data_IF_639041396994
#
_entry.id   IF_639041396994
#
_cell.length_a   1.000
_cell.length_b   1.000
_cell.length_c   1.000
_cell.angle_alpha   90.00
_cell.angle_beta   90.00
_cell.angle_gamma   90.00
#
_symmetry.space_group_name_H-M   'P 1'
#
loop_
_entity.id
_entity.type
_entity.pdbx_description
1 polymer ?
#
# COMPACT_ATOMS: atom_id res chain seq x y z
N UNK A 1 43.57 -28.07 -2.11
CA UNK A 1 42.39 -27.30 -2.00
C UNK A 1 41.98 -26.97 -0.86
N UNK A 2 41.56 -25.62 -0.69
CA UNK A 2 41.02 -25.38 0.10
C UNK A 2 39.69 -25.80 0.35
N UNK A 3 39.54 -25.84 1.23
CA UNK A 3 37.94 -26.28 1.83
C UNK A 3 37.09 -24.98 2.88
N UNK A 4 36.31 -24.34 1.86
CA UNK A 4 35.11 -23.46 2.60
C UNK A 4 34.75 -23.77 3.96
N UNK A 5 34.78 -23.02 5.09
CA UNK A 5 34.73 -23.05 6.16
C UNK A 5 33.18 -22.81 6.30
N UNK A 6 32.07 -23.60 6.43
CA UNK A 6 30.29 -22.92 6.74
C UNK A 6 30.97 -22.04 8.08
N UNK A 7 30.11 -21.22 8.47
CA UNK A 7 29.70 -20.22 9.54
C UNK A 7 28.39 -20.74 9.61
N UNK A 8 28.01 -20.89 10.90
CA UNK A 8 26.42 -20.42 11.26
C UNK A 8 26.53 -18.91 11.63
N UNK A 9 25.30 -18.80 11.31
CA UNK A 9 24.71 -17.40 11.62
C UNK A 9 23.26 -17.38 12.78
N UNK A 10 23.19 -16.81 13.73
CA UNK A 10 22.27 -16.99 14.05
C UNK A 10 21.69 -15.54 14.25
N UNK A 11 20.14 -15.82 13.64
CA UNK A 11 19.34 -15.20 13.64
C UNK A 11 18.62 -14.65 14.03
N UNK A 12 18.42 -13.02 14.97
CA UNK A 12 17.39 -13.07 15.91
C UNK A 12 16.34 -12.48 15.08
N UNK A 13 15.15 -12.88 15.59
CA UNK A 13 13.77 -12.89 14.78
C UNK A 13 13.26 -11.36 15.58
N UNK A 14 13.27 -10.11 14.82
CA UNK A 14 13.09 -9.07 15.12
C UNK A 14 11.46 -8.84 16.12
N UNK A 15 10.81 -8.64 16.77
CA UNK A 15 9.82 -8.63 17.10
C UNK A 15 8.81 -7.21 16.85
N UNK A 16 8.43 -7.25 15.62
CA UNK A 16 7.82 -6.45 14.87
C UNK A 16 6.30 -5.92 15.74
N UNK A 17 6.62 -4.88 16.36
CA UNK A 17 6.31 -4.37 16.55
C UNK A 17 4.66 -4.02 15.92
N UNK A 18 3.06 -4.08 16.25
CA UNK A 18 1.96 -3.79 15.50
C UNK A 18 1.42 -2.37 14.88
N UNK A 19 2.27 -1.81 15.84
CA UNK A 19 1.72 -0.20 15.09
C UNK A 19 3.06 0.37 14.36
N UNK A 20 4.01 -0.16 13.90
CA UNK A 20 4.95 0.35 12.91
C UNK A 20 4.45 -0.30 11.72
N UNK A 21 3.36 -0.67 11.43
CA UNK A 21 2.81 -1.47 10.32
C UNK A 21 1.18 -0.27 9.79
N UNK A 22 1.08 0.00 10.81
CA UNK A 22 -0.09 0.91 10.45
C UNK A 22 -0.05 1.96 9.45
N UNK A 23 -0.96 2.15 8.68
CA UNK A 23 -0.58 3.35 7.97
C UNK A 23 -0.66 4.95 8.72
N UNK A 24 0.49 5.44 8.02
CA UNK A 24 0.60 6.86 8.87
C UNK A 24 -0.42 8.04 8.06
N UNK A 25 -1.21 8.75 8.62
CA UNK A 25 -1.63 9.69 7.80
C UNK A 25 -1.09 11.25 8.56
N UNK A 26 -0.57 11.82 7.09
CA UNK A 26 -0.42 13.60 7.89
C UNK A 26 -1.34 14.32 6.87
N UNK A 27 -1.27 15.65 7.40
CA UNK A 27 -2.06 16.86 6.25
C UNK A 27 -0.72 18.13 6.12
N UNK A 28 -0.16 18.40 5.41
CA UNK A 28 0.89 19.29 4.28
C UNK A 28 -0.11 20.28 4.05
N UNK A 29 0.14 21.75 4.32
CA UNK A 29 -0.31 23.10 4.31
C UNK A 29 0.98 23.73 3.06
N UNK A 30 0.56 24.05 1.76
CA UNK A 30 1.52 24.63 0.85
C UNK A 30 0.50 26.02 0.49
N UNK A 31 0.68 26.89 0.79
CA UNK A 31 0.41 28.02 0.67
C UNK A 31 -1.08 28.37 1.26
N UNK A 32 -2.04 27.98 0.58
CA UNK A 32 -3.36 27.85 0.88
C UNK A 32 -4.28 26.43 0.64
N UNK A 33 -3.00 25.56 -0.47
CA UNK A 33 -3.43 23.86 -0.29
C UNK A 33 -3.62 23.31 1.19
N UNK A 34 -4.12 22.39 1.01
CA UNK A 34 -4.00 21.14 2.09
C UNK A 34 -3.52 19.65 1.26
N UNK A 35 -2.70 19.18 1.15
CA UNK A 35 -2.06 18.07 0.76
C UNK A 35 -1.94 16.73 1.86
N UNK A 36 -3.26 15.81 1.73
CA UNK A 36 -3.19 14.80 2.25
C UNK A 36 -1.81 13.39 2.35
N UNK A 37 -1.44 13.02 2.97
CA UNK A 37 -0.42 12.37 2.93
C UNK A 37 -0.33 10.91 3.60
N UNK A 38 -0.56 10.01 2.93
CA UNK A 38 -0.71 8.31 3.60
C UNK A 38 0.51 7.37 2.92
N UNK A 39 1.25 7.05 4.42
CA UNK A 39 2.51 6.56 4.56
C UNK A 39 1.97 5.39 4.90
N UNK A 40 2.46 4.22 3.54
CA UNK A 40 1.81 3.22 4.13
C UNK A 40 3.56 2.01 3.95
N UNK A 41 3.73 1.67 5.23
CA UNK A 41 4.77 0.79 5.50
C UNK A 41 5.16 -0.60 4.73
N UNK A 42 3.45 -1.21 4.31
CA UNK A 42 3.30 -2.32 3.62
C UNK A 42 2.17 -2.71 3.26
N UNK A 43 1.95 -3.94 2.32
CA UNK A 43 0.74 -4.17 2.54
C UNK A 43 0.50 -5.22 3.12
N UNK A 44 -0.37 -4.92 4.56
CA UNK A 44 -0.15 -5.90 5.97
C UNK A 44 -2.18 -5.52 5.22
N UNK A 45 -2.82 -7.16 5.64
CA UNK A 45 -3.90 -7.62 5.97
C UNK A 45 -4.47 -6.19 6.70
N UNK A 46 -5.51 -6.26 6.28
CA UNK A 46 -6.60 -5.04 6.60
C UNK A 46 -6.33 -3.64 6.29
N UNK A 47 -5.16 -3.48 5.76
CA UNK A 47 -4.58 -2.02 4.76
C UNK A 47 -5.63 -1.08 4.37
N UNK A 48 -6.52 -1.70 3.72
CA UNK A 48 -7.38 -1.64 2.40
C UNK A 48 -8.59 -0.61 4.06
N UNK A 49 -8.86 -1.40 4.77
CA UNK A 49 -10.20 -0.74 5.40
C UNK A 49 -9.39 0.44 6.27
N UNK A 50 -8.20 0.36 6.82
CA UNK A 50 -7.39 1.63 7.87
C UNK A 50 -7.10 2.72 6.32
N UNK A 51 -6.67 2.67 5.03
CA UNK A 51 -7.00 3.55 4.33
C UNK A 51 -7.78 4.67 3.80
N UNK A 52 -9.32 3.31 3.94
CA UNK A 52 -10.40 3.95 3.50
C UNK A 52 -11.00 4.86 4.99
N UNK A 53 -10.80 4.43 5.94
CA UNK A 53 -11.01 5.79 7.54
C UNK A 53 -10.10 6.41 7.05
N UNK A 54 -8.89 6.64 6.89
CA UNK A 54 -8.28 7.77 6.72
C UNK A 54 -8.26 8.59 5.35
N UNK A 55 -8.80 8.39 4.51
CA UNK A 55 -9.26 9.18 2.98
C UNK A 55 -10.73 9.65 3.93
N UNK A 56 -11.56 9.21 4.77
CA UNK A 56 -12.53 9.60 4.83
C UNK A 56 -12.47 11.23 6.39
N UNK A 57 -11.42 10.40 7.14
CA UNK A 57 -11.00 12.13 7.41
C UNK A 57 -10.05 13.08 6.45
N UNK A 58 -9.12 12.91 5.57
CA UNK A 58 -9.07 13.82 4.67
C UNK A 58 -10.07 14.15 3.64
N UNK A 59 -10.77 13.50 3.84
CA UNK A 59 -12.05 14.16 3.00
C UNK A 59 -12.54 15.58 4.34
N UNK A 60 -13.22 15.13 5.12
CA UNK A 60 -13.41 15.93 6.03
C UNK A 60 -12.43 17.19 6.91
N UNK A 61 -11.43 16.97 6.14
CA UNK A 61 -10.37 18.30 6.67
C UNK A 61 -9.74 19.08 4.87
N UNK A 62 -11.09 18.73 4.06
CA UNK A 62 -11.07 19.34 2.60
C UNK A 62 -9.91 19.59 2.20
N UNK A 63 -8.66 18.06 1.87
CA UNK A 63 -7.58 18.20 1.55
C UNK A 63 -7.81 18.12 -0.21
N UNK A 64 -6.87 18.57 -0.82
CA UNK A 64 -7.50 19.43 -2.47
C UNK A 64 -6.15 17.95 -3.41
N UNK A 65 -5.43 17.38 -2.78
CA UNK A 65 -4.97 16.13 -2.99
C UNK A 65 -4.33 15.24 -2.29
N UNK A 66 -4.20 13.99 -2.27
CA UNK A 66 -3.73 12.96 -1.85
C UNK A 66 -2.28 12.29 -2.23
N UNK A 67 -0.82 12.33 -1.80
CA UNK A 67 0.01 11.46 -2.07
C UNK A 67 0.02 10.20 -1.04
N UNK A 68 0.10 9.18 -1.56
CA UNK A 68 0.07 7.57 -1.48
C UNK A 68 1.79 7.69 -1.37
N UNK A 69 2.90 7.47 -0.34
CA UNK A 69 4.00 7.22 0.10
C UNK A 69 4.13 5.65 0.60
N UNK A 70 4.62 5.34 -0.64
CA UNK A 70 5.08 3.56 -0.80
C UNK A 70 6.59 3.60 -0.52
N UNK A 71 7.45 4.46 -0.32
CA UNK A 71 9.00 4.89 -0.28
C UNK A 71 9.50 3.55 0.80
N UNK A 72 8.72 3.17 1.46
CA UNK A 72 9.34 2.38 2.63
C UNK A 72 8.47 0.92 2.62
N UNK A 73 8.10 0.72 1.37
CA UNK A 73 7.21 0.01 1.34
C UNK A 73 7.62 -1.25 0.79
N UNK A 74 7.99 -2.67 1.35
CA UNK A 74 8.83 -3.94 0.81
C UNK A 74 7.96 -4.98 0.15
N UNK A 75 6.52 -4.38 0.40
CA UNK A 75 5.43 -5.71 -0.46
C UNK A 75 4.68 -5.42 1.04
N UNK A 76 4.29 -6.94 0.33
CA UNK A 76 3.03 -8.00 1.32
C UNK A 76 1.79 -8.50 0.65
N UNK A 77 0.80 -8.61 0.98
CA UNK A 77 -0.64 -9.35 0.55
C UNK A 77 -1.15 -9.10 -0.73
N UNK A 78 -0.64 -9.67 -2.03
CA UNK A 78 -1.12 -9.35 -3.00
C UNK A 78 -1.91 -8.86 -3.25
N UNK A 79 -3.33 -9.43 -2.15
CA UNK A 79 -4.72 -8.78 -2.05
C UNK A 79 -5.09 -7.44 -1.99
N UNK A 80 -4.42 -6.96 -0.95
CA UNK A 80 -4.41 -5.90 -0.10
C UNK A 80 -3.72 -5.50 -1.44
N UNK A 81 -2.83 -4.88 -2.08
CA UNK A 81 -2.46 -3.93 -3.49
C UNK A 81 -3.81 -4.19 -4.12
N UNK A 82 -4.61 -4.95 -4.34
CA UNK A 82 -5.56 -5.05 -5.63
C UNK A 82 -6.71 -4.31 -4.64
N UNK A 83 -7.24 -4.15 -3.70
CA UNK A 83 -8.75 -3.81 -2.72
C UNK A 83 -7.95 -2.72 -2.54
N UNK A 84 -6.61 -2.07 -2.26
CA UNK A 84 -6.58 -0.56 -2.31
C UNK A 84 -6.17 -0.28 -3.59
N UNK A 85 -6.19 -0.87 -5.00
CA UNK A 85 -5.92 0.04 -5.97
C UNK A 85 -7.85 0.56 -6.51
N UNK A 86 -8.69 -0.61 -5.66
CA UNK A 86 -10.03 -0.24 -6.32
C UNK A 86 -10.59 1.07 -5.15
N UNK A 87 -9.96 1.12 -4.22
CA UNK A 87 -10.15 2.45 -3.76
C UNK A 87 -10.45 3.57 -4.93
N UNK A 88 -9.34 3.49 -5.80
CA UNK A 88 -8.94 4.78 -6.50
C UNK A 88 -9.39 4.43 -7.87
N UNK A 89 -9.97 3.43 -8.93
CA UNK A 89 -10.63 3.22 -10.01
C UNK A 89 -11.62 2.39 -9.76
N UNK A 90 -12.85 2.36 -10.69
CA UNK A 90 -14.43 2.41 -10.76
C UNK A 90 -14.32 0.49 -10.96
N UNK A 91 -13.63 0.00 -11.84
CA UNK A 91 -13.29 -1.66 -11.98
C UNK A 91 -12.07 -1.67 -12.75
N UNK A 92 -12.13 -3.25 -12.63
CA UNK A 92 -11.22 -3.70 -14.40
C UNK A 92 -9.25 -4.39 -13.30
N UNK A 93 -9.17 -5.23 -14.41
CA UNK A 93 -7.75 -6.05 -13.98
C UNK A 93 -6.98 -5.06 -13.59
N UNK A 94 -6.36 -5.40 -12.61
CA UNK A 94 -5.28 -4.66 -11.68
C UNK A 94 -4.12 -5.34 -11.64
N UNK A 95 -4.01 -6.78 -11.89
CA UNK A 95 -2.89 -7.51 -12.23
C UNK A 95 -2.87 -8.69 -12.66
N UNK A 96 -2.15 -9.12 -14.28
CA UNK A 96 -1.84 -10.44 -14.50
C UNK A 96 -0.99 -11.30 -13.46
N UNK A 97 -1.28 -12.65 -13.07
CA UNK A 97 -0.08 -13.56 -12.29
C UNK A 97 0.37 -14.50 -13.15
N UNK A 98 1.26 -15.03 -13.89
CA UNK A 98 1.71 -15.51 -14.24
C UNK A 98 2.37 -16.74 -13.44
N UNK A 99 1.74 -18.28 -13.55
CA UNK A 99 3.10 -19.32 -12.54
C UNK A 99 3.98 -19.93 -13.96
N UNK A 100 4.66 -20.99 -13.00
CA UNK A 100 5.55 -21.79 -13.62
C UNK A 100 5.30 -22.21 -14.63
N UNK A 101 4.13 -23.03 -15.25
CA UNK A 101 3.38 -23.92 -15.92
C UNK A 101 2.82 -22.94 -17.30
N UNK A 102 2.52 -21.85 -16.99
CA UNK A 102 2.97 -20.65 -17.76
C UNK A 102 0.98 -19.97 -17.99
N UNK A 103 0.21 -20.70 -16.93
CA UNK A 103 -0.93 -20.26 -16.95
C UNK A 103 -0.79 -18.76 -16.18
N UNK A 104 -1.66 -18.10 -16.84
CA UNK A 104 -2.34 -17.09 -16.59
C UNK A 104 -3.44 -16.29 -15.53
N UNK A 105 -3.66 -15.57 -14.53
CA UNK A 105 -4.53 -15.78 -13.68
C UNK A 105 -4.60 -13.72 -14.09
N UNK A 106 -5.91 -13.55 -13.81
CA UNK A 106 -6.23 -11.89 -13.74
C UNK A 106 -6.77 -12.19 -12.27
N UNK A 107 -6.05 -10.78 -11.24
CA UNK A 107 -6.74 -10.50 -10.53
C UNK A 107 -7.51 -9.04 -10.71
N UNK A 108 -8.87 -8.51 -10.57
CA UNK A 108 -9.41 -7.60 -10.68
C UNK A 108 -9.67 -6.51 -9.72
N UNK A 109 -10.23 -5.69 -10.06
CA UNK A 109 -11.11 -4.77 -8.59
C UNK A 109 -12.53 -5.03 -9.68
N UNK A 110 -13.44 -5.58 -8.29
CA UNK A 110 -15.08 -6.35 -9.46
C UNK A 110 -16.37 -5.10 -8.42
N UNK A 111 -16.42 -4.55 -7.27
CA UNK A 111 -16.74 -3.84 -6.66
C UNK A 111 -18.18 -2.25 -7.36
N UNK A 112 -16.83 -1.83 -8.11
CA UNK A 112 -17.69 -0.37 -8.86
C UNK A 112 -17.43 0.94 -8.43
N UNK A 113 -16.74 0.65 -6.68
CA UNK A 113 -16.67 1.60 -5.63
C UNK A 113 -15.53 2.19 -5.76
N UNK A 114 -15.19 3.92 -6.23
CA UNK A 114 -14.35 4.85 -6.45
C UNK A 114 -14.46 5.76 -5.01
N UNK A 115 -13.97 5.53 -3.77
CA UNK A 115 -13.72 5.89 -2.96
C UNK A 115 -13.00 7.47 -2.50
N UNK A 116 -11.97 7.75 -3.48
CA UNK A 116 -11.17 9.06 -3.77
C UNK A 116 -11.02 9.10 -5.43
N UNK A 117 -11.75 10.45 -5.50
CA UNK A 117 -11.70 10.88 -6.81
C UNK A 117 -10.84 12.10 -7.50
N UNK A 118 -10.28 12.54 -6.15
CA UNK A 118 -9.31 13.91 -6.40
C UNK A 118 -7.93 13.56 -6.94
N UNK A 119 -7.16 14.49 -7.49
CA UNK A 119 -5.69 14.48 -7.43
C UNK A 119 -5.34 13.47 -6.83
N UNK A 120 -4.27 12.30 -7.58
CA UNK A 120 -3.62 11.45 -6.15
C UNK A 120 -2.22 11.61 -6.92
N UNK A 121 -0.91 11.22 -6.35
CA UNK A 121 -0.35 10.85 -6.40
C UNK A 121 0.57 9.93 -5.76
N UNK A 122 1.09 9.07 -6.24
CA UNK A 122 2.19 7.97 -5.61
C UNK A 122 3.73 8.17 -5.98
N UNK A 123 4.09 8.55 -4.14
CA UNK A 123 5.32 8.17 -4.44
C UNK A 123 6.10 7.03 -4.14
N UNK A 124 7.29 7.02 -4.21
CA UNK A 124 7.99 4.96 -4.78
C UNK A 124 9.43 4.84 -4.90
#
# INVERSE_FOLDING_TARGET
GKGTKTRTVTLTRERIRLEDRAVKMSVKTVGKEKVGVLDIPGFYVGLTDDVKVQLQKLEKQNVSSVIIDLRSNGGGALTEAVSLSGLFIPAGPIVQVRDNNGKVREDSDTDGQVFYKGPLVVLV
#
